data_IF_784245804502
#
_entry.id   IF_784245804502
#
_cell.length_a   1.000
_cell.length_b   1.000
_cell.length_c   1.000
_cell.angle_alpha   90.00
_cell.angle_beta   90.00
_cell.angle_gamma   90.00
#
_symmetry.space_group_name_H-M   'P 1'
#
loop_
_entity.id
_entity.type
_entity.pdbx_description
1 polymer ?
#
# COMPACT_ATOMS: atom_id res chain seq x y z
N UNK A 1 8.12 -8.95 5.97
CA UNK A 1 7.02 -10.26 5.57
C UNK A 1 6.60 -10.90 4.59
N UNK A 2 6.63 -11.81 4.22
CA UNK A 2 5.83 -12.45 3.17
C UNK A 2 5.08 -13.82 3.17
N UNK A 3 3.86 -13.73 3.13
CA UNK A 3 3.26 -14.80 3.10
C UNK A 3 2.15 -15.08 1.89
N UNK A 4 2.41 -16.23 1.45
CA UNK A 4 1.11 -16.97 0.18
C UNK A 4 -0.40 -17.54 1.32
N UNK A 5 -0.31 -18.03 1.92
CA UNK A 5 -1.41 -18.52 3.25
C UNK A 5 -2.41 -17.07 3.66
N UNK A 6 -1.53 -15.92 4.36
CA UNK A 6 -1.93 -15.03 4.50
C UNK A 6 -2.14 -13.59 3.00
N UNK A 7 -2.31 -13.94 2.30
CA UNK A 7 -1.93 -13.45 1.00
C UNK A 7 -1.28 -11.76 1.46
N UNK A 8 0.15 -11.86 1.53
CA UNK A 8 0.46 -10.64 2.01
C UNK A 8 1.85 -10.55 1.61
N UNK A 9 2.47 -8.92 2.10
CA UNK A 9 3.80 -8.88 1.45
C UNK A 9 3.94 -7.29 2.10
N UNK A 10 5.33 -7.60 2.91
CA UNK A 10 5.51 -6.07 3.54
C UNK A 10 7.21 -5.82 3.29
N UNK A 11 7.28 -4.64 3.46
CA UNK A 11 8.50 -3.82 2.88
C UNK A 11 9.28 -2.73 3.56
N UNK A 12 9.86 -2.24 3.71
CA UNK A 12 10.25 -1.20 4.11
C UNK A 12 11.15 -0.61 2.68
N UNK A 13 11.37 1.03 2.85
CA UNK A 13 11.79 1.89 2.66
C UNK A 13 13.61 2.26 2.84
N UNK A 14 14.72 1.93 2.84
CA UNK A 14 15.99 2.01 3.21
C UNK A 14 16.30 4.03 2.74
N UNK A 15 16.11 3.77 1.83
CA UNK A 15 16.72 5.25 1.53
C UNK A 15 15.91 5.93 0.60
N UNK A 16 15.42 7.29 1.19
CA UNK A 16 14.48 8.06 0.31
C UNK A 16 14.77 9.54 0.65
N UNK A 17 14.84 10.66 -0.75
CA UNK A 17 14.88 12.09 -0.47
C UNK A 17 13.63 12.90 0.41
N UNK A 18 12.80 11.91 0.88
CA UNK A 18 11.03 12.43 1.51
C UNK A 18 11.76 12.77 3.16
N UNK A 19 11.96 13.27 3.77
CA UNK A 19 11.69 13.36 5.54
C UNK A 19 11.28 12.71 6.46
N UNK A 20 11.53 10.95 5.90
CA UNK A 20 10.88 10.03 6.72
C UNK A 20 11.44 8.97 7.04
N UNK A 21 11.51 8.16 7.99
CA UNK A 21 12.62 6.78 8.61
C UNK A 21 11.41 5.78 8.94
N UNK A 22 12.28 4.74 9.52
CA UNK A 22 11.32 3.68 9.97
C UNK A 22 10.02 3.25 9.23
N UNK A 23 10.23 3.44 7.97
CA UNK A 23 9.47 2.93 6.91
C UNK A 23 9.10 1.71 6.92
N UNK A 24 7.96 1.23 7.28
CA UNK A 24 6.90 -0.71 7.03
C UNK A 24 5.72 -0.25 6.52
N UNK A 25 5.43 -0.87 5.00
CA UNK A 25 4.25 -0.99 4.48
C UNK A 25 3.99 -2.40 4.21
N UNK A 26 3.12 -2.28 4.60
CA UNK A 26 2.18 -4.14 4.13
C UNK A 26 1.16 -3.77 3.29
N UNK A 27 1.33 -4.85 2.22
CA UNK A 27 -0.15 -4.70 1.28
C UNK A 27 -0.67 -5.83 1.07
N UNK A 28 -2.12 -6.55 1.61
CA UNK A 28 -2.65 -7.27 2.11
C UNK A 28 -3.84 -7.83 0.76
N UNK A 29 -3.66 -8.98 0.47
CA UNK A 29 -5.27 -9.20 -0.17
C UNK A 29 -6.23 -10.29 0.24
N UNK A 30 -7.81 -9.63 0.14
CA UNK A 30 -8.52 -10.71 1.19
C UNK A 30 -9.38 -11.37 -0.06
N UNK A 31 -9.72 -12.65 -0.34
CA UNK A 31 -10.76 -12.54 -1.41
C UNK A 31 -12.35 -12.06 -0.76
N UNK A 32 -13.10 -11.32 -1.83
CA UNK A 32 -14.62 -11.11 -1.48
C UNK A 32 -15.44 -12.79 -1.57
N UNK A 33 -16.25 -12.66 -0.67
CA UNK A 33 -16.81 -14.58 -0.79
C UNK A 33 -17.84 -14.15 -1.45
N UNK A 34 -18.70 -12.50 -2.24
CA UNK A 34 -19.92 -12.41 -3.14
C UNK A 34 -19.07 -12.27 -4.22
N UNK A 35 -18.75 -13.19 -5.21
CA UNK A 35 -18.18 -13.16 -7.08
C UNK A 35 -16.78 -12.88 -6.80
N UNK A 36 -16.36 -13.06 -7.97
CA UNK A 36 -14.97 -12.86 -8.02
C UNK A 36 -13.82 -11.99 -8.14
N UNK A 37 -14.15 -11.08 -6.45
CA UNK A 37 -13.51 -9.46 -6.54
C UNK A 37 -12.33 -9.98 -4.94
N UNK A 38 -11.93 -8.86 -5.50
CA UNK A 38 -10.64 -9.22 -4.54
C UNK A 38 -10.70 -7.62 -3.83
N UNK A 39 -10.59 -7.72 -2.48
CA UNK A 39 -10.38 -5.93 -1.20
C UNK A 39 -8.62 -6.54 -1.11
N UNK A 40 -8.18 -5.24 -1.83
CA UNK A 40 -6.91 -4.83 -1.61
C UNK A 40 -7.09 -3.77 -0.43
N UNK A 41 -5.85 -3.74 0.45
CA UNK A 41 -5.54 -2.99 1.80
C UNK A 41 -4.11 -2.98 2.29
N UNK A 42 -3.90 -1.58 1.63
CA UNK A 42 -1.84 -1.15 1.86
C UNK A 42 -2.25 -0.14 3.14
N UNK A 43 -1.49 -0.74 3.97
CA UNK A 43 -1.05 -0.29 5.02
C UNK A 43 0.47 0.58 5.42
N UNK A 44 0.55 1.56 5.99
CA UNK A 44 2.45 2.07 6.05
C UNK A 44 2.35 2.69 7.49
N UNK A 45 3.49 2.07 7.90
CA UNK A 45 4.21 3.13 9.12
C UNK A 45 5.37 4.12 9.06
N UNK A 46 5.33 5.10 9.49
CA UNK A 46 6.93 5.30 9.31
C UNK A 46 6.70 6.83 10.74
N UNK A 47 8.15 7.58 10.51
CA UNK A 47 8.64 8.61 11.74
C UNK A 47 8.52 9.65 10.50
N UNK A 48 8.20 10.56 11.49
CA UNK A 48 8.56 12.23 10.47
C UNK A 48 7.90 13.03 11.66
N UNK A 49 8.57 14.31 11.35
CA UNK A 49 8.25 15.91 12.19
C UNK A 49 6.79 15.82 12.11
N UNK A 50 6.20 16.29 13.25
CA UNK A 50 4.87 16.09 13.10
C UNK A 50 4.02 16.74 12.37
N UNK A 51 4.73 18.56 12.17
CA UNK A 51 4.64 19.35 10.92
C UNK A 51 4.70 18.99 9.32
N UNK A 52 5.03 17.93 9.22
CA UNK A 52 5.02 17.17 8.04
C UNK A 52 4.40 15.74 7.90
N UNK A 53 3.94 15.01 9.08
CA UNK A 53 3.50 13.91 9.12
C UNK A 53 2.11 13.73 8.31
N UNK A 54 0.96 14.76 8.59
CA UNK A 54 0.21 14.73 7.62
C UNK A 54 -0.01 14.68 6.22
N UNK A 55 1.38 15.73 6.12
CA UNK A 55 1.12 15.80 4.97
C UNK A 55 2.12 14.77 3.79
N UNK A 56 3.17 13.86 4.53
CA UNK A 56 3.42 12.97 3.89
C UNK A 56 2.01 11.68 3.96
N UNK A 57 1.59 11.34 4.76
CA UNK A 57 0.75 10.23 5.29
C UNK A 57 -0.52 10.84 3.89
N UNK A 58 -0.76 11.91 3.02
CA UNK A 58 -1.53 12.60 2.17
C UNK A 58 -0.98 12.30 1.03
N UNK A 59 -0.06 12.17 0.90
CA UNK A 59 0.90 12.77 -0.21
C UNK A 59 1.08 10.81 -0.69
N UNK A 60 1.56 9.81 0.22
CA UNK A 60 1.78 8.71 0.30
C UNK A 60 0.44 7.85 -0.51
N UNK A 61 -0.97 7.96 0.66
CA UNK A 61 -2.09 7.79 0.14
C UNK A 61 -2.45 7.88 -1.06
N UNK A 62 -2.44 9.06 -1.60
CA UNK A 62 -3.05 9.80 -2.87
C UNK A 62 -2.09 9.48 -3.86
N UNK A 63 -0.81 9.53 -3.56
CA UNK A 63 0.25 9.51 -5.03
C UNK A 63 0.93 7.80 -5.13
N UNK A 64 0.98 6.96 -4.12
CA UNK A 64 1.81 5.94 -4.30
C UNK A 64 0.51 4.78 -4.16
N UNK A 65 -0.16 4.83 -2.82
CA UNK A 65 -1.21 3.68 -2.92
C UNK A 65 -2.40 4.02 -3.73
N UNK A 66 -2.92 4.88 -3.97
CA UNK A 66 -3.95 4.93 -4.99
C UNK A 66 -3.95 5.21 -6.30
N UNK A 67 -2.21 5.33 -6.64
CA UNK A 67 -2.08 5.15 -7.88
C UNK A 67 -1.76 3.61 -8.62
N UNK A 68 -1.33 2.70 -7.22
CA UNK A 68 -1.18 1.54 -7.69
C UNK A 68 -1.95 0.85 -7.62
N UNK A 69 -3.04 1.04 -6.75
CA UNK A 69 -4.69 0.30 -7.19
C UNK A 69 -5.26 0.69 -8.59
N UNK A 70 -5.18 1.83 -8.66
CA UNK A 70 -5.62 2.26 -10.29
C UNK A 70 -4.73 1.44 -11.17
N UNK A 71 -3.95 1.65 -11.28
CA UNK A 71 -2.83 0.31 -12.14
C UNK A 71 -3.18 -1.05 -11.89
N UNK A 72 -3.37 -1.68 -11.15
CA UNK A 72 -3.71 -3.03 -10.58
C UNK A 72 -5.22 -3.73 -11.37
N UNK A 73 -6.32 -2.38 -10.99
CA UNK A 73 -7.24 -2.18 -11.61
C UNK A 73 -7.54 -2.43 -13.08
N UNK A 74 -6.42 -0.98 -13.82
CA UNK A 74 -6.35 -1.34 -15.16
C UNK A 74 -5.79 -2.67 -15.50
N UNK A 75 -4.83 -3.30 -15.16
CA UNK A 75 -4.00 -4.45 -15.84
C UNK A 75 -5.23 -5.76 -15.23
N UNK A 76 -6.21 -5.84 -14.30
CA UNK A 76 -6.81 -7.08 -14.57
C UNK A 76 -8.50 -6.56 -15.06
N UNK A 77 -8.92 -5.02 -15.84
CA UNK A 77 -9.77 -4.66 -16.06
C UNK A 77 -10.18 -6.01 -17.52
N UNK A 78 -9.57 -6.38 -17.96
CA UNK A 78 -9.92 -7.63 -19.30
C UNK A 78 -10.22 -8.76 -18.78
N UNK A 79 -9.92 -9.08 -17.52
CA UNK A 79 -10.27 -10.26 -16.50
C UNK A 79 -11.55 -10.58 -15.61
N UNK A 80 -12.18 -9.37 -15.74
CA UNK A 80 -13.66 -9.76 -14.59
C UNK A 80 -14.72 -9.74 -15.28
#
# INVERSE_FOLDING_TARGET
DFSDENYLVSYSILETPQPLTNHKATLQLRRVTDGNRTYAEWTASFDAAPEEADKLAEGMGANVFQGGFNALKTHFAGNS
#
